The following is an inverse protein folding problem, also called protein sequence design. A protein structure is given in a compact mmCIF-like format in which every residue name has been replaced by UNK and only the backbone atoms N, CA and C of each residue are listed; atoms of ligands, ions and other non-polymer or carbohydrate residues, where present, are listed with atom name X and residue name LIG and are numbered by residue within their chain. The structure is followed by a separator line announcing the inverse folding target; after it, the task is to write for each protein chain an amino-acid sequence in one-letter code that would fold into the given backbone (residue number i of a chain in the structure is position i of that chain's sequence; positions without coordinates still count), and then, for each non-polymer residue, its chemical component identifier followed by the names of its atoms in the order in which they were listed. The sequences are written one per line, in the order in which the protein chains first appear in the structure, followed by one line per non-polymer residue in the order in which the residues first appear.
data_IF_241385329915
#
_entry.id   IF_241385329915
#
_cell.length_a   1.000
_cell.length_b   1.000
_cell.length_c   1.000
_cell.angle_alpha   90.00
_cell.angle_beta   90.00
_cell.angle_gamma   90.00
#
_symmetry.space_group_name_H-M   'P 1'
#
loop_
_entity.id
_entity.type
_entity.pdbx_description
1 polymer ?
#
# COMPACT_ATOMS: atom_id res chain seq x y z
N UNK A 1 -10.85 0.76 8.23
CA UNK A 1 -9.71 1.08 8.90
C UNK A 1 -9.66 2.48 7.51
N UNK A 2 -9.19 3.70 8.60
CA UNK A 2 -9.20 4.75 7.87
C UNK A 2 -8.06 5.23 7.10
N UNK A 3 -7.85 6.49 6.62
CA UNK A 3 -6.89 6.59 5.76
C UNK A 3 -5.53 7.36 7.30
N UNK A 4 -4.51 6.91 7.59
CA UNK A 4 -3.68 7.61 8.33
C UNK A 4 -3.09 8.86 8.27
N UNK A 5 -3.03 8.90 7.12
CA UNK A 5 -2.41 10.41 6.71
C UNK A 5 -3.44 11.99 7.21
N UNK A 6 -4.78 11.51 7.49
CA UNK A 6 -5.41 12.17 8.49
C UNK A 6 -5.07 12.36 9.66
N UNK A 7 -4.39 11.50 10.52
CA UNK A 7 -4.14 11.21 11.79
C UNK A 7 -2.92 11.54 12.10
N UNK A 8 -2.37 12.77 12.91
CA UNK A 8 -0.84 13.28 13.44
C UNK A 8 -0.70 12.33 14.50
N UNK A 9 -1.43 11.65 15.12
CA UNK A 9 -1.08 11.23 16.49
C UNK A 9 -0.74 9.36 15.78
N UNK A 10 -0.91 9.22 14.58
CA UNK A 10 -0.30 7.74 14.25
C UNK A 10 1.25 8.08 14.60
N UNK A 11 2.03 9.39 13.92
CA UNK A 11 3.16 9.49 13.85
C UNK A 11 3.88 9.54 15.17
N UNK A 12 3.21 9.93 16.04
CA UNK A 12 3.58 9.90 17.74
C UNK A 12 3.24 8.56 18.27
N UNK A 13 2.41 8.05 17.56
CA UNK A 13 1.93 6.29 18.31
C UNK A 13 3.02 5.40 17.77
N UNK A 14 4.06 5.59 17.03
CA UNK A 14 4.76 4.77 16.48
C UNK A 14 6.17 5.23 16.75
N UNK A 15 6.19 6.42 17.34
CA UNK A 15 7.13 7.13 18.06
C UNK A 15 7.54 6.31 19.44
N UNK A 16 6.30 6.91 20.00
CA UNK A 16 6.34 5.76 21.55
C UNK A 16 6.48 4.27 21.58
N UNK A 17 5.76 3.44 20.70
CA UNK A 17 5.61 2.36 20.68
C UNK A 17 7.57 1.86 20.31
N UNK A 18 8.13 2.61 19.51
CA UNK A 18 9.62 2.42 19.09
C UNK A 18 10.76 2.25 20.51
N UNK A 19 10.25 3.53 21.02
CA UNK A 19 11.00 4.13 22.37
C UNK A 19 10.60 2.45 23.50
N UNK A 20 9.44 2.18 23.69
CA UNK A 20 9.26 1.49 24.64
C UNK A 20 9.23 0.08 24.05
N UNK A 21 9.35 -0.59 23.16
CA UNK A 21 9.59 -1.81 22.49
C UNK A 21 10.97 -1.98 21.93
N UNK A 22 12.13 -0.80 21.62
CA UNK A 22 13.74 -1.04 21.14
C UNK A 22 13.97 -2.62 22.37
N UNK A 23 14.01 -2.40 23.46
CA UNK A 23 14.62 -3.34 24.05
C UNK A 23 13.75 -4.77 24.46
N UNK A 24 12.88 -4.59 23.94
CA UNK A 24 11.57 -5.98 23.92
C UNK A 24 11.69 -6.73 22.90
N UNK A 25 12.24 -5.69 21.53
CA UNK A 25 11.37 -6.43 20.40
C UNK A 25 12.83 -6.18 19.50
N UNK A 26 13.22 -7.43 18.60
CA UNK A 26 14.81 -7.36 17.90
C UNK A 26 14.35 -6.34 17.37
N UNK A 27 13.23 -6.52 16.37
CA UNK A 27 12.76 -5.48 15.08
C UNK A 27 11.24 -5.21 15.23
N UNK A 28 11.06 -3.85 15.40
CA UNK A 28 9.91 -3.05 15.54
C UNK A 28 10.00 -1.81 14.20
N UNK A 29 9.03 -2.49 13.65
CA UNK A 29 9.19 -2.04 12.19
C UNK A 29 7.63 -1.29 11.79
N UNK A 30 6.91 0.39 12.61
CA UNK A 30 5.83 0.50 11.62
C UNK A 30 5.73 0.80 10.78
N UNK A 31 4.15 0.43 9.85
CA UNK A 31 4.69 0.81 8.51
C UNK A 31 2.93 1.46 8.33
N UNK A 32 2.91 2.89 7.52
CA UNK A 32 1.87 3.33 7.37
C UNK A 32 1.71 2.91 5.85
N UNK A 33 0.54 2.87 5.68
CA UNK A 33 -0.11 2.75 3.82
C UNK A 33 -1.12 3.84 3.75
N UNK A 34 -1.09 4.56 2.09
CA UNK A 34 -1.62 5.73 2.24
C UNK A 34 -2.50 5.47 0.39
N UNK A 35 -3.27 6.39 0.46
CA UNK A 35 -3.86 5.52 -1.01
C UNK A 35 -3.60 7.09 -1.41
N UNK A 36 -3.09 8.05 -0.33
CA UNK A 36 -2.61 9.70 -1.17
C UNK A 36 -3.24 10.79 -1.62
N UNK A 37 -4.53 10.60 -0.50
CA UNK A 37 -5.50 11.61 -0.28
C UNK A 37 -6.07 13.18 -1.34
N UNK A 38 -6.34 12.95 -1.93
CA UNK A 38 -6.27 14.37 -3.01
C UNK A 38 -6.73 16.14 -1.62
N UNK A 39 -7.52 15.31 -0.57
CA UNK A 39 -7.70 16.10 0.15
C UNK A 39 -7.40 16.19 1.43
N UNK A 40 -6.80 15.68 1.66
CA UNK A 40 -5.29 16.05 2.53
C UNK A 40 -4.39 17.41 2.31
N UNK A 41 -4.68 18.47 2.95
CA UNK A 41 -3.62 19.94 2.79
C UNK A 41 -2.17 19.31 3.05
N UNK A 42 -2.58 18.49 4.09
CA UNK A 42 -0.96 18.27 5.09
C UNK A 42 -0.56 16.74 4.50
N UNK A 43 -0.94 16.01 3.44
CA UNK A 43 -0.08 14.69 3.18
C UNK A 43 1.16 15.00 2.74
N UNK A 44 2.12 16.26 2.33
CA UNK A 44 3.37 16.12 2.12
C UNK A 44 4.06 15.97 3.18
N UNK A 45 3.72 16.87 4.16
CA UNK A 45 4.18 17.15 5.96
C UNK A 45 4.32 15.64 6.61
N UNK A 46 3.23 15.29 6.29
CA UNK A 46 2.25 14.27 7.12
C UNK A 46 3.59 12.94 6.69
N UNK A 47 3.85 13.08 5.21
CA UNK A 47 5.01 11.85 4.93
C UNK A 47 6.24 12.14 5.23
N UNK A 48 6.75 13.50 4.90
CA UNK A 48 8.09 13.90 5.34
C UNK A 48 8.53 13.46 6.66
N UNK A 49 7.31 14.18 7.99
CA UNK A 49 7.55 13.52 9.87
C UNK A 49 7.61 12.34 9.53
N UNK A 50 7.00 11.37 8.64
CA UNK A 50 6.86 10.46 8.90
C UNK A 50 8.65 9.31 8.83
N UNK A 51 8.79 9.69 7.60
CA UNK A 51 9.94 9.36 7.20
C UNK A 51 11.28 9.84 8.16
N UNK A 52 11.38 10.87 8.55
CA UNK A 52 11.75 11.51 9.26
C UNK A 52 11.99 10.85 10.71
N UNK A 53 10.58 10.77 11.27
CA UNK A 53 10.64 9.99 12.38
C UNK A 53 11.16 8.49 12.29
N UNK A 54 10.93 7.87 11.34
CA UNK A 54 11.53 6.77 11.02
C UNK A 54 13.55 6.53 11.27
N UNK A 55 13.71 7.91 10.72
CA UNK A 55 15.25 7.46 10.88
C UNK A 55 15.78 8.07 12.08
N UNK A 56 14.94 9.01 13.30
CA UNK A 56 15.05 8.93 14.68
C UNK A 56 14.87 7.81 15.35
N UNK A 57 13.98 7.39 15.09
CA UNK A 57 13.29 6.31 15.85
C UNK A 57 13.12 4.60 15.82
N UNK A 58 12.99 4.30 14.13
CA UNK A 58 13.16 3.20 13.70
C UNK A 58 14.33 2.51 13.37
N UNK A 59 15.35 2.89 13.97
CA UNK A 59 16.94 2.43 13.70
C UNK A 59 16.96 2.39 12.10
N UNK A 60 17.98 1.22 11.94
CA UNK A 60 18.72 1.55 10.81
C UNK A 60 17.45 1.27 9.46
N UNK A 61 16.67 0.57 9.80
CA UNK A 61 15.40 0.51 8.33
C UNK A 61 14.31 1.64 8.70
N UNK A 62 14.10 2.36 9.52
CA UNK A 62 13.20 3.20 9.36
C UNK A 62 11.77 2.97 9.18
N UNK A 63 10.75 3.74 9.53
CA UNK A 63 9.66 3.25 9.42
C UNK A 63 9.12 3.12 8.16
N UNK A 64 8.47 2.36 7.65
CA UNK A 64 8.02 1.49 6.52
C UNK A 64 7.07 2.34 5.77
N UNK A 65 6.88 2.81 4.70
CA UNK A 65 5.87 3.74 3.86
C UNK A 65 5.59 2.87 2.54
N UNK A 66 4.30 2.87 2.42
CA UNK A 66 3.91 1.73 1.65
C UNK A 66 2.18 3.15 0.69
N UNK A 67 2.47 2.83 -0.42
CA UNK A 67 1.71 3.79 -1.47
C UNK A 67 0.97 2.79 -1.97
N UNK A 68 -0.62 3.18 -1.94
CA UNK A 68 -1.63 2.29 -2.66
C UNK A 68 -1.57 2.68 -4.13
N UNK A 69 -0.86 2.01 -4.90
CA UNK A 69 -0.82 2.72 -6.53
C UNK A 69 -1.82 1.89 -7.22
N UNK A 70 -1.82 0.74 -7.11
CA UNK A 70 -2.95 -0.20 -7.89
C UNK A 70 -2.98 -0.90 -9.32
N UNK A 71 -2.84 0.19 -10.39
CA UNK A 71 -2.45 0.65 -12.03
C UNK A 71 -1.73 1.50 -11.74
N UNK A 72 -1.04 1.76 -13.77
CA UNK A 72 -0.36 2.69 -14.06
C UNK A 72 -1.09 3.12 -15.19
N UNK A 73 -2.79 2.95 -15.19
CA UNK A 73 -3.55 4.06 -15.85
C UNK A 73 -3.99 4.96 -14.64
N UNK A 74 -4.21 6.09 -15.17
CA UNK A 74 -5.05 7.35 -14.27
C UNK A 74 -6.60 6.34 -14.42
N UNK A 75 -6.98 6.62 -15.61
CA UNK A 75 -8.32 6.78 -15.70
C UNK A 75 -8.91 5.54 -14.75
N UNK A 76 -8.68 4.06 -14.80
CA UNK A 76 -8.31 3.13 -13.49
C UNK A 76 -8.58 3.45 -12.10
N UNK A 77 -7.19 4.13 -11.85
CA UNK A 77 -6.89 4.61 -10.58
C UNK A 77 -7.93 5.51 -10.02
N UNK A 78 -8.60 6.39 -10.55
CA UNK A 78 -9.97 7.41 -10.56
C UNK A 78 -11.06 6.41 -10.21
N UNK A 79 -11.52 5.27 -10.84
CA UNK A 79 -12.44 4.67 -10.98
C UNK A 79 -12.25 3.66 -9.35
N UNK A 80 -11.18 3.07 -9.42
CA UNK A 80 -10.94 2.37 -7.83
C UNK A 80 -10.74 3.42 -6.51
N UNK A 81 -10.78 4.15 -7.00
CA UNK A 81 -10.80 5.85 -5.70
C UNK A 81 -11.50 6.51 -5.76
N UNK A 82 -12.58 6.49 -6.43
CA UNK A 82 -13.24 7.70 -6.46
C UNK A 82 -13.30 8.54 -6.88
N UNK A 83 -12.44 9.27 -7.38
CA UNK A 83 -11.98 10.30 -7.38
C UNK A 83 -11.21 11.33 -5.85
N UNK A 84 -10.33 9.92 -5.19
CA UNK A 84 -10.38 10.72 -4.16
C UNK A 84 -8.82 11.06 -3.70
N UNK A 85 -8.07 10.18 -4.82
CA UNK A 85 -6.68 9.90 -4.89
C UNK A 85 -6.24 11.11 -5.88
N UNK A 86 -4.65 11.17 -5.08
CA UNK A 86 -3.41 12.10 -6.28
C UNK A 86 -3.38 11.63 -7.64
N UNK A 87 -3.25 11.69 -8.55
CA UNK A 87 -2.84 11.15 -9.74
C UNK A 87 -1.40 10.43 -9.97
N UNK A 88 -0.98 9.59 -10.65
CA UNK A 88 0.65 8.67 -10.23
C UNK A 88 1.20 9.78 -10.50
N UNK A 89 1.68 10.85 -11.36
CA UNK A 89 2.53 11.91 -11.46
C UNK A 89 2.69 12.93 -10.38
N UNK A 90 1.32 13.13 -9.46
CA UNK A 90 1.30 13.73 -8.23
C UNK A 90 2.00 13.42 -7.21
N UNK A 91 1.67 11.68 -7.35
CA UNK A 91 2.35 10.60 -5.53
C UNK A 91 4.16 10.22 -6.53
N UNK A 92 4.36 10.51 -7.93
CA UNK A 92 5.41 10.55 -8.10
C UNK A 92 6.23 11.88 -8.24
N UNK A 93 5.88 12.98 -7.72
CA UNK A 93 6.60 14.50 -7.33
C UNK A 93 6.99 14.69 -5.70
N UNK A 94 5.59 13.97 -5.07
CA UNK A 94 5.40 13.15 -4.04
C UNK A 94 7.00 12.97 -2.85
N UNK A 95 6.95 11.64 -3.77
CA UNK A 95 7.79 10.82 -3.30
C UNK A 95 8.95 11.26 -3.74
N UNK A 96 9.53 12.06 -4.75
CA UNK A 96 11.11 12.62 -5.11
C UNK A 96 11.05 13.52 -4.22
N UNK A 97 10.02 14.25 -3.66
CA UNK A 97 10.38 15.82 -2.38
C UNK A 97 10.80 14.70 -1.05
N UNK A 98 10.32 13.52 -0.88
CA UNK A 98 10.70 13.02 0.08
C UNK A 98 12.09 12.85 0.55
N UNK A 99 12.43 12.42 1.92
CA UNK A 99 14.08 11.94 1.97
C UNK A 99 14.67 10.84 1.52
N UNK A 100 15.48 10.76 0.97
CA UNK A 100 16.06 9.36 0.31
C UNK A 100 16.04 8.39 1.23
N UNK A 101 15.39 6.93 1.11
CA UNK A 101 15.37 6.29 1.93
C UNK A 101 16.53 5.35 2.53
N UNK A 102 17.17 5.19 3.60
CA UNK A 102 18.30 4.70 3.94
C UNK A 102 18.42 3.26 3.74
N UNK A 103 18.20 2.18 3.92
CA UNK A 103 18.02 0.86 3.75
C UNK A 103 16.27 0.66 3.08
N UNK A 104 15.46 0.65 4.06
CA UNK A 104 13.93 0.38 3.71
C UNK A 104 13.80 1.39 2.46
N UNK A 105 13.58 1.10 1.31
CA UNK A 105 12.68 1.42 0.02
C UNK A 105 11.30 1.32 0.46
N UNK A 106 10.96 2.94 -0.16
CA UNK A 106 9.44 3.22 -0.52
C UNK A 106 8.64 2.00 -1.08
N UNK A 107 7.65 1.47 -0.70
CA UNK A 107 6.80 0.24 -1.22
C UNK A 107 5.60 0.44 -2.70
N UNK A 108 6.02 0.35 -3.70
CA UNK A 108 4.53 1.01 -4.42
C UNK A 108 3.61 -0.63 -4.04
N UNK A 109 2.27 -0.90 -3.56
CA UNK A 109 1.25 -1.47 -3.45
C UNK A 109 0.34 -1.59 -4.92
N UNK A 110 0.26 -2.56 -5.62
CA UNK A 110 -0.38 -3.11 -6.24
C UNK A 110 -1.19 -3.93 -6.32
N UNK A 111 -2.59 -3.83 -5.69
CA UNK A 111 -3.42 -4.95 -5.55
C UNK A 111 -3.91 -5.16 -6.82
N UNK A 112 -4.07 -6.43 -7.57
CA UNK A 112 -3.83 -6.84 -8.83
C UNK A 112 -4.92 -7.64 -9.11
N UNK A 113 -5.41 -7.27 -10.30
CA UNK A 113 -6.58 -8.44 -10.74
C UNK A 113 -6.31 -9.20 -11.67
N UNK A 114 -6.99 -9.26 -13.16
CA UNK A 114 -7.05 -9.74 -14.16
C UNK A 114 -6.02 -8.12 -15.33
N UNK A 115 -6.74 -7.43 -15.27
CA UNK A 115 -6.92 -6.15 -16.09
C UNK A 115 -6.34 -4.92 -15.36
N UNK A 116 -5.04 -5.04 -14.40
CA UNK A 116 -4.18 -3.63 -14.23
C UNK A 116 -3.36 -3.25 -15.17
N UNK A 117 -3.17 -2.24 -15.41
CA UNK A 117 -1.81 -1.79 -15.81
C UNK A 117 -1.20 -1.75 -14.93
N UNK A 118 0.19 -2.94 -15.51
CA UNK A 118 1.27 -2.07 -14.59
C UNK A 118 2.90 -2.22 -15.69
N UNK A 119 2.62 -1.75 -17.02
CA UNK A 119 3.55 -1.77 -17.51
C UNK A 119 4.54 -1.15 -17.43
N UNK A 120 6.07 -1.92 -17.38
CA UNK A 120 7.63 -1.58 -17.23
C UNK A 120 8.20 -0.27 -17.58
N UNK A 121 7.72 0.29 -18.78
CA UNK A 121 8.51 1.38 -19.37
C UNK A 121 7.68 3.18 -18.42
N UNK A 122 6.04 2.86 -18.49
CA UNK A 122 5.00 3.46 -17.90
C UNK A 122 6.09 3.35 -16.26
N UNK A 123 6.29 2.51 -15.59
CA UNK A 123 6.70 2.47 -14.29
C UNK A 123 8.25 3.15 -13.87
N UNK A 124 9.10 2.77 -14.67
CA UNK A 124 10.19 3.56 -15.00
C UNK A 124 10.24 4.93 -15.17
N UNK A 125 9.18 5.58 -15.85
CA UNK A 125 9.30 6.70 -16.36
C UNK A 125 8.64 7.44 -14.64
N UNK A 126 7.92 6.93 -13.87
CA UNK A 126 7.06 7.40 -13.18
C UNK A 126 7.83 7.55 -12.05
N UNK A 127 8.71 6.18 -11.33
CA UNK A 127 9.07 5.74 -10.52
C UNK A 127 10.68 5.56 -10.10
N UNK A 128 11.58 5.81 -9.31
CA UNK A 128 12.45 5.59 -9.25
C UNK A 128 13.16 4.12 -8.07
N UNK A 129 13.50 3.36 -9.04
CA UNK A 129 13.71 1.65 -8.50
C UNK A 129 14.77 1.70 -7.48
N UNK A 130 16.06 2.37 -7.28
CA UNK A 130 16.91 2.83 -5.98
C UNK A 130 15.91 3.65 -4.88
N UNK A 131 14.84 3.81 -5.25
CA UNK A 131 14.25 4.76 -3.77
C UNK A 131 12.72 3.76 -3.86
N UNK A 132 12.45 2.97 -4.62
CA UNK A 132 10.98 2.54 -4.61
C UNK A 132 11.05 0.30 -4.85
N UNK A 133 10.35 0.28 -4.24
CA UNK A 133 9.96 -1.64 -4.43
C UNK A 133 8.60 -1.76 -4.66
N UNK A 134 8.51 -2.90 -5.53
CA UNK A 134 7.34 -3.21 -6.19
C UNK A 134 6.83 -4.03 -4.82
N UNK A 135 5.39 -4.26 -4.60
CA UNK A 135 4.75 -5.05 -3.96
C UNK A 135 3.16 -5.30 -4.58
N UNK A 136 2.93 -6.81 -5.15
CA UNK A 136 2.32 -7.08 -5.88
C UNK A 136 1.30 -8.10 -4.70
N UNK A 137 0.09 -7.61 -4.80
CA UNK A 137 -1.42 -8.36 -3.81
C UNK A 137 -2.35 -9.06 -4.74
N UNK A 138 -2.37 -9.86 -5.50
CA UNK A 138 -3.69 -10.49 -5.84
C UNK A 138 -4.64 -10.35 -4.92
N UNK A 139 -5.98 -9.66 -5.39
CA UNK A 139 -7.17 -9.50 -5.18
C UNK A 139 -7.78 -10.96 -5.27
N UNK A 140 -8.28 -11.41 -3.48
CA UNK A 140 -9.00 -12.56 -3.13
C UNK A 140 -10.47 -12.16 -3.98
N UNK A 141 -11.25 -13.06 -4.01
CA UNK A 141 -12.34 -13.32 -4.18
C UNK A 141 -13.55 -12.80 -2.91
N UNK A 142 -13.40 -11.39 -2.68
CA UNK A 142 -14.54 -11.00 -1.66
C UNK A 142 -15.73 -10.50 -2.78
N UNK A 143 -16.89 -10.30 -1.21
CA UNK A 143 -18.15 -9.89 -2.08
C UNK A 143 -17.93 -8.61 -2.94
N UNK A 144 -17.37 -7.31 -2.21
CA UNK A 144 -16.99 -6.47 -3.07
C UNK A 144 -16.44 -6.36 -4.11
N UNK A 145 -15.34 -7.09 -4.41
CA UNK A 145 -14.48 -7.86 -5.89
C UNK A 145 -15.27 -8.29 -6.53
N UNK A 146 -16.19 -9.40 -6.44
CA UNK A 146 -16.95 -9.60 -7.61
C UNK A 146 -18.10 -9.12 -7.52
N UNK A 147 -19.02 -8.35 -7.02
CA UNK A 147 -19.99 -6.89 -7.00
C UNK A 147 -19.52 -5.82 -7.65
N UNK A 148 -18.04 -5.53 -7.98
CA UNK A 148 -17.70 -4.99 -9.15
C UNK A 148 -17.08 -5.58 -10.04
N UNK A 149 -17.23 -6.75 -10.07
CA UNK A 149 -16.54 -7.74 -11.86
C UNK A 149 -14.91 -7.82 -12.02
N UNK A 150 -14.57 -7.82 -10.39
CA UNK A 150 -13.12 -8.07 -11.01
C UNK A 150 -12.66 -9.63 -11.23
N UNK A 151 -12.01 -9.84 -11.69
CA UNK A 151 -11.49 -11.26 -12.49
C UNK A 151 -10.64 -11.70 -10.97
N UNK A 152 -10.42 -13.10 -10.38
CA UNK A 152 -9.63 -13.57 -10.04
C UNK A 152 -8.54 -13.74 -10.59
N UNK A 153 -6.99 -13.62 -9.97
CA UNK A 153 -5.94 -13.58 -11.02
C UNK A 153 -5.69 -14.80 -10.14
N UNK A 154 -5.19 -15.92 -10.02
CA UNK A 154 -4.12 -17.07 -10.37
C UNK A 154 -2.59 -16.85 -9.76
N UNK A 155 -2.13 -17.20 -8.53
CA UNK A 155 -0.92 -17.05 -8.44
C UNK A 155 0.40 -17.11 -9.46
N UNK A 156 0.34 -18.27 -10.38
CA UNK A 156 1.24 -18.43 -11.63
C UNK A 156 0.78 -16.94 -12.69
N UNK A 157 -0.25 -16.50 -13.00
CA UNK A 157 -0.37 -15.65 -13.81
C UNK A 157 -0.15 -14.33 -13.15
N UNK A 158 0.15 -14.38 -11.63
CA UNK A 158 0.50 -12.98 -11.24
C UNK A 158 2.17 -12.71 -11.46
N UNK A 159 2.78 -14.30 -11.37
CA UNK A 159 3.95 -13.92 -11.90
C UNK A 159 4.56 -13.61 -13.27
N UNK A 160 4.06 -14.71 -14.14
CA UNK A 160 4.20 -14.19 -15.94
C UNK A 160 3.68 -12.84 -16.20
N UNK A 161 2.63 -12.31 -15.47
CA UNK A 161 2.15 -11.19 -15.94
C UNK A 161 3.10 -10.01 -15.22
N UNK A 162 3.29 -10.28 -14.05
CA UNK A 162 3.54 -9.15 -13.07
C UNK A 162 5.07 -8.94 -12.91
N UNK A 163 5.18 -9.96 -12.33
CA UNK A 163 6.26 -9.69 -11.56
C UNK A 163 7.73 -10.08 -12.40
N UNK A 164 7.34 -10.76 -13.28
CA UNK A 164 8.68 -11.31 -14.31
C UNK A 164 9.23 -10.03 -15.06
N UNK A 165 8.64 -9.33 -15.93
CA UNK A 165 8.49 -8.11 -16.57
C UNK A 165 9.27 -7.03 -15.76
N UNK A 166 9.14 -7.03 -14.61
CA UNK A 166 9.36 -5.76 -13.46
C UNK A 166 10.60 -6.26 -13.13
N UNK A 167 10.63 -7.46 -12.61
CA UNK A 167 12.30 -8.06 -12.08
C UNK A 167 13.35 -7.99 -13.14
N UNK A 168 13.03 -8.65 -14.58
CA UNK A 168 13.88 -8.78 -15.81
C UNK A 168 14.30 -7.11 -16.05
N UNK A 169 13.67 -6.05 -15.37
CA UNK A 169 13.94 -4.45 -15.71
C UNK A 169 14.81 -4.50 -14.49
N UNK A 170 15.04 -4.70 -13.32
CA UNK A 170 15.95 -4.71 -12.56
C UNK A 170 15.23 -3.96 -11.35
N UNK A 171 13.66 -3.94 -11.09
CA UNK A 171 12.56 -3.93 -9.83
C UNK A 171 12.89 -4.49 -8.76
N UNK A 172 13.30 -4.40 -7.45
CA UNK A 172 12.66 -5.39 -6.63
C UNK A 172 10.97 -5.20 -6.35
N UNK A 173 11.06 -6.76 -6.40
CA UNK A 173 9.46 -7.04 -6.01
C UNK A 173 9.27 -8.23 -5.33
N UNK A 174 7.77 -7.37 -4.16
CA UNK A 174 7.50 -8.53 -3.13
C UNK A 174 5.86 -9.14 -4.11
N UNK A 175 5.97 -10.60 -3.78
CA UNK A 175 4.38 -10.87 -4.19
C UNK A 175 3.82 -11.47 -2.69
N UNK A 176 2.94 -10.94 -2.67
CA UNK A 176 1.96 -11.31 -1.15
C UNK A 176 0.99 -11.87 -1.48
N UNK A 177 0.98 -13.07 -1.30
CA UNK A 177 -0.10 -13.78 -1.51
C UNK A 177 -1.36 -14.19 -0.14
N UNK A 178 -2.18 -13.34 0.30
CA UNK A 178 -2.77 -14.01 1.59
C UNK A 178 -3.21 -15.43 1.52
N UNK A 179 -3.13 -15.69 2.94
CA UNK A 179 -4.07 -17.79 3.00
C UNK A 179 -5.38 -16.89 2.67
N UNK A 180 -5.82 -18.42 2.39
CA UNK A 180 -7.46 -18.58 2.15
C UNK A 180 -8.22 -18.40 3.52
N UNK A 181 -7.59 -18.86 4.74
CA UNK A 181 -8.25 -18.58 6.06
C UNK A 181 -8.63 -17.25 6.30
N UNK A 182 -7.66 -16.42 5.85
CA UNK A 182 -7.98 -14.73 6.03
C UNK A 182 -9.17 -14.50 5.63
N UNK A 183 -9.83 -15.03 4.04
CA UNK A 183 -10.91 -14.53 3.53
C UNK A 183 -12.35 -16.14 4.34
N UNK A 184 -12.05 -16.65 4.56
CA UNK A 184 -13.07 -17.26 5.28
C UNK A 184 -13.68 -16.70 6.81
N UNK A 185 -12.69 -16.03 7.41
CA UNK A 185 -12.52 -15.70 8.91
C UNK A 185 -13.29 -14.09 8.38
N UNK A 186 -13.50 -13.55 7.34
CA UNK A 186 -13.50 -12.17 6.61
C UNK A 186 -12.74 -11.20 7.54
N UNK A 187 -11.06 -11.35 8.01
CA UNK A 187 -10.23 -10.34 8.47
C UNK A 187 -9.61 -9.84 7.53
N UNK A 188 -9.95 -10.00 5.90
CA UNK A 188 -9.01 -8.93 5.15
C UNK A 188 -9.86 -7.85 5.00
N UNK A 189 -9.33 -6.49 4.53
CA UNK A 189 -9.63 -5.54 4.30
C UNK A 189 -10.90 -5.20 3.33
N UNK A 190 -11.94 -4.89 3.92
CA UNK A 190 -13.20 -4.13 3.06
C UNK A 190 -13.98 -5.48 3.86
N UNK A 191 -13.72 -6.53 4.21
CA UNK A 191 -14.84 -7.27 4.52
C UNK A 191 -15.53 -7.61 5.94
N UNK A 192 -14.58 -6.36 6.95
CA UNK A 192 -15.21 -6.29 8.38
C UNK A 192 -16.21 -5.38 8.41
N UNK A 193 -16.81 -4.43 7.74
CA UNK A 193 -17.88 -3.69 7.30
C UNK A 193 -18.98 -4.43 7.09
N UNK A 194 -18.95 -5.59 6.46
CA UNK A 194 -19.53 -6.57 5.67
C UNK A 194 -20.48 -7.33 7.18
N UNK A 195 -19.47 -7.64 7.85
CA UNK A 195 -19.63 -8.59 8.38
C UNK A 195 -20.90 -7.97 9.76
N UNK A 196 -20.47 -6.98 10.04
CA UNK A 196 -21.49 -5.75 10.90
C UNK A 196 -22.77 -5.24 10.38
N UNK A 197 -22.84 -5.57 9.19
CA UNK A 197 -24.06 -5.09 8.67
C UNK A 197 -24.90 -6.13 8.94
N UNK A 198 -24.13 -7.74 8.38
CA UNK A 198 -25.38 -8.63 8.65
C UNK A 198 -25.78 -9.54 10.21
N UNK A 199 -24.83 -9.05 11.10
CA UNK A 199 -24.96 -9.02 12.11
C UNK A 199 -25.86 -7.99 12.83
N UNK A 200 -26.45 -7.13 12.34
CA UNK A 200 -27.58 -6.28 12.95
C UNK A 200 -28.61 -6.38 11.85
N UNK A 201 -28.48 -7.23 10.72
CA UNK A 201 -30.07 -7.69 10.34
C UNK A 201 -30.38 -9.24 10.54
N UNK A 202 -29.98 -9.82 11.63
CA UNK A 202 -30.05 -11.29 11.87
C UNK A 202 -30.77 -10.78 13.17
N UNK A 203 -30.33 -9.52 14.11
CA UNK A 203 -31.29 -9.22 14.84
C UNK A 203 -32.34 -8.62 15.32
N UNK A 204 -32.87 -8.08 14.09
CA UNK A 204 -34.12 -7.78 13.93
C UNK A 204 -35.06 -8.81 13.06
#
# INVERSE_FOLDING_TARGET
MGEPSFNKNVIESANILSQIYKDTFKEFHPVVSTMCPRSNKQLEEFLHSWVISGYEYGGEDGYGLQFSINTLDNEQRNKMFNNKSLSLEEISELIKKLPSPKKRKFTLNFAVTGENDLDVNKMNNLFDKERCIVKITPIHETVEAVKNGYEIVHTFDVYEKYEKPLVEAGWDVIVFVPSLEEDEDRITCGNSLIALENSKKKEN
#
